data_IF_611912260084
#
_entry.id   IF_611912260084
#
_cell.length_a   1.000
_cell.length_b   1.000
_cell.length_c   1.000
_cell.angle_alpha   90.00
_cell.angle_beta   90.00
_cell.angle_gamma   90.00
#
_symmetry.space_group_name_H-M   'P 1'
#
loop_
_entity.id
_entity.type
_entity.pdbx_description
1 polymer ?
#
# COMPACT_ATOMS: atom_id res chain seq x y z
N UNK A 1 -55.00 -20.71 20.40
CA UNK A 1 -54.00 -21.59 19.27
C UNK A 1 -53.17 -20.23 18.44
N UNK A 2 -52.10 -20.43 18.65
CA UNK A 2 -51.06 -19.33 18.41
C UNK A 2 -51.01 -18.90 17.39
N UNK A 3 -51.12 -18.03 15.99
CA UNK A 3 -50.69 -18.21 14.38
C UNK A 3 -48.92 -17.59 14.90
N UNK A 4 -48.17 -18.98 13.99
CA UNK A 4 -47.00 -18.35 13.63
C UNK A 4 -46.58 -17.61 12.41
N UNK A 5 -46.25 -16.13 13.40
CA UNK A 5 -46.03 -15.06 11.95
C UNK A 5 -44.54 -15.78 11.27
N UNK A 6 -44.61 -15.32 9.99
CA UNK A 6 -43.56 -15.76 8.71
C UNK A 6 -42.47 -14.59 9.33
N UNK A 7 -40.83 -15.57 9.08
CA UNK A 7 -39.73 -14.30 9.08
C UNK A 7 -39.45 -12.97 8.34
N UNK A 8 -39.08 -11.85 8.98
CA UNK A 8 -39.25 -11.58 7.63
C UNK A 8 -37.82 -11.68 6.77
N UNK A 9 -38.02 -11.36 5.27
CA UNK A 9 -37.03 -11.47 4.25
C UNK A 9 -36.41 -10.58 4.68
N UNK A 10 -34.97 -11.33 4.04
CA UNK A 10 -33.59 -10.74 3.62
C UNK A 10 -33.10 -9.49 3.14
N UNK A 11 -33.01 -8.39 3.66
CA UNK A 11 -32.93 -7.30 3.04
C UNK A 11 -31.82 -7.54 1.69
N UNK A 12 -31.95 -6.81 0.61
CA UNK A 12 -31.70 -7.13 -0.43
C UNK A 12 -30.16 -6.38 -0.49
N UNK A 13 -28.99 -7.37 -0.95
CA UNK A 13 -27.73 -7.04 -1.21
C UNK A 13 -27.73 -5.88 -1.41
N UNK A 14 -26.98 -5.01 -0.79
CA UNK A 14 -26.62 -3.59 -1.66
C UNK A 14 -25.96 -3.73 -2.78
N UNK A 15 -25.96 -2.77 -3.49
CA UNK A 15 -25.53 -3.33 -5.11
C UNK A 15 -23.89 -2.53 -5.17
N UNK A 16 -22.97 -3.47 -5.39
CA UNK A 16 -21.61 -3.35 -5.55
C UNK A 16 -21.50 -1.93 -6.19
N UNK A 17 -20.73 -1.04 -5.41
CA UNK A 17 -20.16 0.14 -5.35
C UNK A 17 -19.58 0.50 -6.65
N UNK A 18 -19.29 1.03 -7.58
CA UNK A 18 -18.82 1.13 -8.61
C UNK A 18 -17.29 1.38 -8.33
N UNK A 19 -16.38 0.45 -8.80
CA UNK A 19 -14.77 0.82 -8.40
C UNK A 19 -14.71 1.91 -8.74
N UNK A 20 -14.37 2.65 -7.86
CA UNK A 20 -13.84 4.51 -7.86
C UNK A 20 -13.14 4.36 -9.60
N UNK A 21 -13.31 5.50 -9.94
CA UNK A 21 -12.65 5.95 -11.67
C UNK A 21 -11.44 6.04 -10.71
N UNK A 22 -10.70 4.67 -11.66
CA UNK A 22 -9.04 5.25 -11.79
C UNK A 22 -9.34 6.73 -12.15
N UNK A 23 -8.31 7.46 -11.83
CA UNK A 23 -8.46 8.70 -11.98
C UNK A 23 -7.92 8.87 -13.79
N UNK A 24 -8.81 9.06 -14.56
CA UNK A 24 -9.07 9.06 -16.30
C UNK A 24 -8.11 10.41 -16.39
N UNK A 25 -7.02 11.01 -15.57
CA UNK A 25 -6.90 12.06 -16.08
C UNK A 25 -5.13 12.36 -15.42
N UNK A 26 -4.83 11.34 -14.77
CA UNK A 26 -2.90 11.82 -14.66
C UNK A 26 -2.48 11.25 -16.38
N UNK A 27 -1.09 11.97 -16.36
CA UNK A 27 -0.88 12.07 -17.55
C UNK A 27 -0.56 10.71 -17.68
N UNK A 28 -0.03 10.16 -18.85
CA UNK A 28 0.51 8.70 -19.56
C UNK A 28 1.76 9.06 -18.39
N UNK A 29 2.39 7.91 -18.22
CA UNK A 29 3.57 7.62 -17.51
C UNK A 29 4.92 8.07 -18.97
N UNK A 30 5.70 8.69 -18.61
CA UNK A 30 6.64 8.98 -19.55
C UNK A 30 7.17 7.88 -19.97
N UNK A 31 7.46 7.36 -20.97
CA UNK A 31 8.35 5.94 -21.63
C UNK A 31 9.09 5.15 -20.81
N UNK A 32 9.79 5.91 -19.48
CA UNK A 32 11.22 5.68 -18.78
C UNK A 32 10.13 4.59 -17.92
N UNK A 33 8.61 5.36 -17.35
CA UNK A 33 8.50 4.26 -16.68
C UNK A 33 6.96 2.99 -16.99
N UNK A 34 7.21 3.22 -18.41
CA UNK A 34 6.48 1.40 -19.02
C UNK A 34 7.13 0.52 -19.18
N UNK A 35 8.67 0.58 -18.65
CA UNK A 35 9.80 -0.41 -19.26
C UNK A 35 9.40 -1.24 -17.77
N UNK A 36 9.27 -0.93 -16.25
CA UNK A 36 9.33 -1.16 -15.44
C UNK A 36 8.04 -1.69 -14.88
N UNK A 37 6.72 -1.70 -15.64
CA UNK A 37 5.47 -2.05 -14.96
C UNK A 37 5.64 -3.65 -14.42
N UNK A 38 6.35 -4.50 -15.43
CA UNK A 38 7.09 -5.67 -15.13
C UNK A 38 7.52 -6.24 -13.61
N UNK A 39 7.94 -5.40 -13.35
CA UNK A 39 9.31 -5.50 -12.21
C UNK A 39 8.64 -5.87 -10.77
N UNK A 40 7.02 -5.72 -10.41
CA UNK A 40 5.96 -5.77 -9.61
C UNK A 40 5.83 -7.26 -9.41
N UNK A 41 5.45 -8.11 -11.00
CA UNK A 41 5.11 -8.88 -11.08
C UNK A 41 5.94 -10.29 -11.12
N UNK A 42 7.15 -10.15 -11.45
CA UNK A 42 8.64 -11.07 -12.17
C UNK A 42 9.59 -11.40 -10.87
N UNK A 43 9.47 -10.24 -10.09
CA UNK A 43 10.75 -10.44 -8.56
C UNK A 43 10.72 -11.40 -7.72
N UNK A 44 11.68 -12.03 -7.74
CA UNK A 44 11.85 -12.33 -6.62
C UNK A 44 12.55 -11.33 -5.34
N UNK A 45 11.61 -10.69 -4.23
CA UNK A 45 11.87 -10.01 -3.14
C UNK A 45 12.81 -10.85 -2.03
N UNK A 46 13.84 -9.46 -1.51
CA UNK A 46 14.97 -10.18 -0.56
C UNK A 46 14.78 -11.37 0.26
N UNK A 47 15.45 -11.58 0.71
CA UNK A 47 15.23 -12.89 2.00
C UNK A 47 14.87 -11.57 3.58
N UNK A 48 15.45 -10.86 3.21
CA UNK A 48 15.24 -9.95 4.43
C UNK A 48 13.38 -9.50 4.53
N UNK A 49 13.20 -9.10 2.99
CA UNK A 49 11.88 -8.60 2.48
C UNK A 49 11.05 -9.54 3.08
N UNK A 50 11.23 -10.83 2.34
CA UNK A 50 10.21 -11.96 2.84
C UNK A 50 10.00 -12.61 4.33
N UNK A 51 11.51 -12.35 4.84
CA UNK A 51 11.17 -12.41 6.47
C UNK A 51 10.19 -11.54 7.31
N UNK A 52 10.42 -10.36 6.86
CA UNK A 52 9.92 -9.22 7.42
C UNK A 52 8.44 -9.74 7.04
N UNK A 53 7.74 -9.96 5.73
CA UNK A 53 6.32 -9.78 5.74
C UNK A 53 5.75 -10.95 6.12
N UNK A 54 6.58 -11.80 6.47
CA UNK A 54 5.72 -13.30 7.08
C UNK A 54 5.54 -12.75 8.61
N UNK A 55 6.87 -12.13 9.27
CA UNK A 55 6.59 -11.83 10.67
C UNK A 55 5.54 -10.55 10.68
N UNK A 56 5.54 -9.78 10.34
CA UNK A 56 4.18 -9.03 9.72
C UNK A 56 2.87 -9.96 9.58
N UNK A 57 2.30 -10.53 9.01
CA UNK A 57 1.55 -11.19 8.84
C UNK A 57 1.19 -11.50 10.13
N UNK A 58 2.21 -12.67 10.79
CA UNK A 58 2.28 -13.24 12.38
C UNK A 58 1.47 -12.33 13.33
N UNK A 59 1.83 -10.70 13.23
CA UNK A 59 1.82 -10.34 14.16
C UNK A 59 0.79 -9.19 13.88
N UNK A 60 0.28 -8.96 12.88
CA UNK A 60 -0.92 -8.54 12.95
C UNK A 60 -2.60 -9.49 12.73
N UNK A 61 -1.75 -10.65 12.98
CA UNK A 61 -2.90 -11.73 13.40
C UNK A 61 -3.24 -12.33 14.69
N UNK A 62 -2.19 -11.86 15.43
CA UNK A 62 -1.54 -12.05 16.76
C UNK A 62 -2.65 -10.63 17.75
N UNK A 63 -2.66 -9.32 16.74
CA UNK A 63 -3.40 -8.57 17.12
C UNK A 63 -4.70 -8.56 17.00
N UNK A 64 -4.91 -9.50 15.96
CA UNK A 64 -6.52 -9.56 15.75
C UNK A 64 -6.97 -8.58 14.62
N UNK A 65 -5.86 -8.24 13.62
CA UNK A 65 -6.45 -7.52 12.40
C UNK A 65 -6.78 -8.94 11.50
N UNK A 66 -7.86 -8.82 11.43
CA UNK A 66 -8.37 -9.80 9.77
C UNK A 66 -8.08 -8.98 8.61
N UNK A 67 -7.26 -9.07 8.30
CA UNK A 67 -6.49 -7.47 7.09
C UNK A 67 -7.17 -8.64 5.41
N UNK A 68 -7.62 -8.51 4.73
CA UNK A 68 -7.71 -9.17 4.06
C UNK A 68 -6.40 -9.21 2.83
N UNK A 69 -6.28 -10.59 2.06
CA UNK A 69 -5.08 -10.66 1.17
C UNK A 69 -4.46 -9.49 0.50
N UNK A 70 -5.11 -9.10 -0.07
CA UNK A 70 -5.24 -7.61 -0.77
C UNK A 70 -5.49 -6.40 -0.18
N UNK A 71 -5.65 -6.20 1.50
CA UNK A 71 -5.92 -4.70 2.22
C UNK A 71 -4.83 -4.04 2.05
N UNK A 72 -5.24 -2.99 1.58
CA UNK A 72 -4.46 -1.63 1.24
C UNK A 72 -4.98 -0.55 2.53
N UNK A 73 -3.88 0.29 2.90
CA UNK A 73 -5.06 1.65 3.91
C UNK A 73 -4.86 2.35 2.98
N UNK A 74 -6.54 3.06 3.34
CA UNK A 74 -6.49 4.83 2.52
C UNK A 74 -5.68 5.61 3.04
N UNK A 75 -5.03 6.24 1.54
CA UNK A 75 -4.12 7.21 1.58
C UNK A 75 -5.09 8.81 1.60
N UNK A 76 -4.48 8.84 2.65
CA UNK A 76 -5.33 10.46 3.32
C UNK A 76 -4.32 11.68 2.21
N UNK A 77 -3.31 10.87 2.60
CA UNK A 77 -1.68 12.52 1.52
C UNK A 77 -1.16 11.24 1.09
N UNK A 78 -1.00 11.29 -0.35
CA UNK A 78 -0.01 10.82 -0.99
C UNK A 78 1.15 11.07 -0.75
N UNK A 79 2.55 9.77 -0.56
CA UNK A 79 3.87 10.63 -0.78
C UNK A 79 4.63 12.06 -1.73
N UNK A 80 5.08 12.59 -1.61
CA UNK A 80 5.99 13.27 -2.47
C UNK A 80 7.42 12.90 -1.84
N UNK A 81 8.03 11.90 -2.61
CA UNK A 81 9.64 11.79 -3.11
C UNK A 81 10.15 12.92 -4.08
N UNK A 82 11.23 13.42 -3.44
CA UNK A 82 12.01 13.98 -4.41
C UNK A 82 13.14 12.78 -5.36
N UNK A 83 12.92 13.25 -6.43
CA UNK A 83 13.91 12.78 -7.42
C UNK A 83 14.93 12.82 -7.07
N UNK A 84 15.77 11.72 -7.11
CA UNK A 84 17.40 11.45 -6.70
C UNK A 84 18.30 12.51 -7.77
N UNK A 85 18.87 13.70 -7.57
CA UNK A 85 19.84 14.72 -8.40
C UNK A 85 20.90 13.81 -9.55
N UNK A 86 21.10 12.67 -9.08
CA UNK A 86 22.46 11.84 -9.53
C UNK A 86 21.59 11.36 -10.90
N UNK A 87 20.52 10.38 -10.15
CA UNK A 87 19.16 9.61 -11.12
C UNK A 87 19.01 10.91 -12.19
N UNK A 88 18.26 11.56 -11.99
CA UNK A 88 17.80 12.81 -12.78
C UNK A 88 18.96 13.15 -14.00
N UNK A 89 20.01 13.46 -13.77
CA UNK A 89 21.23 13.71 -15.01
C UNK A 89 21.58 12.41 -15.81
N UNK A 90 20.83 11.16 -15.26
CA UNK A 90 21.00 10.31 -15.91
C UNK A 90 20.02 9.88 -17.25
N UNK A 91 19.22 10.31 -16.80
CA UNK A 91 17.86 9.94 -17.06
C UNK A 91 17.31 8.82 -17.05
N UNK A 92 17.85 8.40 -16.07
CA UNK A 92 17.57 7.43 -14.85
C UNK A 92 15.52 6.98 -14.48
N UNK A 93 14.89 6.56 -14.75
CA UNK A 93 13.64 6.19 -14.21
C UNK A 93 13.55 4.62 -13.00
N UNK A 94 13.14 4.55 -12.00
CA UNK A 94 12.47 3.16 -11.54
C UNK A 94 11.51 3.09 -10.46
N UNK A 95 11.29 1.64 -10.32
CA UNK A 95 10.19 1.94 -9.35
C UNK A 95 10.89 1.15 -8.17
N UNK A 96 9.57 0.91 -7.06
CA UNK A 96 9.70 1.02 -5.87
C UNK A 96 8.82 0.35 -4.94
N UNK A 97 8.99 -0.76 -4.28
CA UNK A 97 8.25 -1.15 -3.21
C UNK A 97 8.51 -0.29 -1.97
N UNK A 98 8.11 -0.07 -1.03
CA UNK A 98 8.24 0.21 0.35
C UNK A 98 7.47 -0.33 0.82
N UNK A 99 7.70 -1.32 1.83
CA UNK A 99 7.35 -1.58 3.18
C UNK A 99 7.27 -0.53 4.07
N UNK A 100 6.73 -0.84 5.35
CA UNK A 100 6.30 -0.35 6.46
C UNK A 100 5.26 -0.40 7.60
N UNK A 101 5.76 -0.30 9.03
CA UNK A 101 4.64 -0.17 9.75
C UNK A 101 3.50 1.24 9.99
N UNK A 102 2.43 0.64 9.55
CA UNK A 102 1.21 2.03 9.40
C UNK A 102 1.17 1.78 11.62
N UNK A 103 1.52 3.29 11.77
CA UNK A 103 1.14 3.45 12.71
C UNK A 103 -0.08 3.86 13.69
N UNK A 104 -0.73 4.34 14.75
CA UNK A 104 -1.90 4.53 15.22
C UNK A 104 -2.16 6.33 14.98
N UNK A 105 -1.37 7.16 14.68
CA UNK A 105 -1.38 8.21 14.27
C UNK A 105 -1.69 8.22 12.93
N UNK A 106 -1.49 6.78 11.72
CA UNK A 106 -1.47 7.07 10.26
C UNK A 106 -0.37 7.26 9.67
N UNK A 107 0.76 7.63 10.36
CA UNK A 107 2.03 7.88 9.97
C UNK A 107 2.69 6.30 9.70
N UNK A 108 3.68 6.86 8.73
CA UNK A 108 4.34 4.93 8.85
C UNK A 108 6.02 5.35 9.13
N UNK A 109 5.99 4.22 9.39
CA UNK A 109 7.25 3.77 10.58
C UNK A 109 8.07 2.47 10.37
N UNK A 110 9.16 2.39 10.94
CA UNK A 110 9.98 1.17 10.45
C UNK A 110 9.92 0.96 8.99
N UNK A 111 10.69 1.92 8.20
CA UNK A 111 10.64 1.72 6.38
C UNK A 111 11.38 0.74 6.08
N UNK A 112 11.42 0.06 4.91
CA UNK A 112 12.38 -0.57 4.21
C UNK A 112 11.96 -0.12 2.66
N UNK A 113 12.63 0.07 1.88
CA UNK A 113 12.57 -0.15 0.09
C UNK A 113 13.28 -0.99 -0.08
N UNK A 114 12.40 -1.59 -1.32
CA UNK A 114 13.43 -2.11 -2.74
C UNK A 114 13.05 -1.33 -4.11
N UNK A 115 14.09 -1.17 -4.76
CA UNK A 115 13.85 -0.13 -5.88
C UNK A 115 14.73 -1.88 -7.17
N UNK A 116 13.77 -1.51 -8.20
CA UNK A 116 14.57 -1.75 -9.40
C UNK A 116 16.02 -0.96 -9.91
N UNK A 117 16.19 0.11 -9.68
CA UNK A 117 17.34 0.77 -9.46
C UNK A 117 18.26 0.97 -7.88
N UNK A 118 18.94 0.58 -7.25
CA UNK A 118 19.30 1.43 -5.87
C UNK A 118 19.42 2.81 -5.85
N UNK A 119 19.85 3.23 -6.96
CA UNK A 119 19.45 4.76 -6.51
C UNK A 119 18.45 5.65 -6.15
N UNK A 120 17.34 4.82 -6.11
CA UNK A 120 15.81 5.35 -5.68
C UNK A 120 15.45 5.06 -3.90
N UNK A 121 16.65 4.41 -4.16
CA UNK A 121 16.43 3.45 -2.23
C UNK A 121 15.86 4.39 -1.50
N UNK A 122 16.84 5.50 -0.86
CA UNK A 122 17.25 6.64 -0.32
C UNK A 122 16.15 7.46 -0.02
N UNK A 123 15.58 8.01 -1.20
CA UNK A 123 14.22 9.00 -1.39
C UNK A 123 13.08 7.84 -1.08
N UNK A 124 13.08 6.68 -1.52
CA UNK A 124 11.50 6.27 -1.56
C UNK A 124 11.42 5.59 0.21
N UNK A 125 12.46 5.45 0.70
CA UNK A 125 12.06 4.74 1.69
C UNK A 125 11.46 5.78 2.95
N UNK A 126 11.95 7.18 2.77
CA UNK A 126 11.08 8.42 3.08
C UNK A 126 9.97 8.61 3.66
N UNK A 127 9.25 8.06 2.39
CA UNK A 127 7.71 7.89 2.17
C UNK A 127 7.59 9.63 2.69
N UNK A 128 7.87 10.27 1.65
CA UNK A 128 7.76 11.90 2.82
C UNK A 128 6.66 12.54 2.35
N UNK A 129 5.82 12.72 3.50
CA UNK A 129 4.66 13.79 3.54
C UNK A 129 3.30 12.34 3.31
N UNK A 130 3.72 11.54 3.58
CA UNK A 130 2.61 10.57 3.08
C UNK A 130 2.15 10.19 4.59
N UNK A 131 0.90 10.54 4.73
CA UNK A 131 -0.28 9.93 5.36
C UNK A 131 -1.72 8.96 5.15
N UNK A 132 -1.84 7.98 6.15
CA UNK A 132 -2.64 7.09 5.56
C UNK A 132 -4.20 7.46 6.76
N UNK A 133 -4.95 6.83 6.66
CA UNK A 133 -6.42 6.32 7.77
C UNK A 133 -5.60 5.38 8.52
N UNK A 134 -5.83 5.52 10.27
CA UNK A 134 -5.02 4.60 10.89
C UNK A 134 -6.40 4.03 11.24
N UNK A 135 -6.28 2.48 11.34
CA UNK A 135 -6.82 0.79 11.30
C UNK A 135 -7.17 1.21 12.99
N UNK A 136 -8.62 0.49 12.61
CA UNK A 136 -9.15 0.35 14.38
C UNK A 136 -9.34 -1.44 14.08
N UNK A 137 -9.20 -2.41 15.29
CA UNK A 137 -9.22 -3.55 15.46
C UNK A 137 -10.92 -3.67 15.77
N UNK A 138 -11.40 -4.63 16.17
CA UNK A 138 -13.19 -5.22 16.20
C UNK A 138 -13.43 -4.67 17.61
N UNK A 139 -12.38 -4.38 18.35
CA UNK A 139 -12.76 -3.73 19.71
C UNK A 139 -12.98 -1.91 19.50
N UNK A 140 -12.72 -1.47 18.15
CA UNK A 140 -12.77 0.06 18.01
C UNK A 140 -11.42 0.45 18.44
N UNK A 141 -10.59 0.39 18.61
CA UNK A 141 -9.28 0.82 19.74
C UNK A 141 -8.09 1.11 17.88
N UNK A 142 -7.38 1.88 17.84
CA UNK A 142 -6.65 2.25 17.21
C UNK A 142 -5.19 1.09 17.23
N UNK A 143 -4.88 0.69 16.21
CA UNK A 143 -3.40 -0.40 16.22
C UNK A 143 -2.97 -0.16 14.88
N UNK A 144 -1.41 -0.50 15.37
CA UNK A 144 -0.86 -0.48 14.13
C UNK A 144 -0.71 -1.84 13.36
N UNK A 145 -0.20 -1.35 12.04
CA UNK A 145 -0.48 -2.19 10.86
C UNK A 145 1.15 -2.78 10.51
N UNK A 146 1.59 -3.90 10.60
CA UNK A 146 2.43 -4.34 10.53
C UNK A 146 2.51 -4.76 8.95
N UNK A 147 4.29 -3.93 8.44
CA UNK A 147 4.70 -4.52 6.71
C UNK A 147 3.38 -4.67 5.94
N UNK A 148 2.67 -3.07 6.10
CA UNK A 148 2.11 -2.71 4.77
C UNK A 148 3.06 -2.22 3.71
N UNK A 149 2.85 -2.37 1.94
CA UNK A 149 3.21 -2.42 1.18
C UNK A 149 3.07 -1.00 0.20
N UNK A 150 4.02 -0.28 -0.53
CA UNK A 150 3.47 1.00 -0.87
C UNK A 150 4.45 1.31 -2.86
N UNK A 151 3.51 1.22 -3.54
CA UNK A 151 4.25 1.40 -5.03
C UNK A 151 4.75 2.72 -5.28
N UNK A 152 5.95 2.92 -5.79
CA UNK A 152 6.11 4.02 -5.65
C UNK A 152 7.28 4.11 -7.06
N UNK A 153 7.10 5.43 -8.09
CA UNK A 153 7.36 5.35 -9.43
C UNK A 153 8.23 6.47 -9.05
N UNK A 154 9.24 6.56 -9.94
CA UNK A 154 10.71 7.88 -10.33
C UNK A 154 10.21 7.82 -11.84
N UNK A 155 9.98 8.74 -12.24
CA UNK A 155 9.70 8.94 -14.10
C UNK A 155 10.20 9.70 -14.24
N UNK A 156 11.40 10.05 -15.26
CA UNK A 156 11.76 11.25 -16.14
C UNK A 156 11.82 10.64 -17.40
N UNK A 157 11.21 11.63 -18.54
CA UNK A 157 11.59 11.62 -19.42
C UNK A 157 12.46 12.56 -20.15
#
# INVERSE_FOLDING_TARGET
SGARLPAPAAAPKAPKAPAAPQPAAAPEAPEGCEADKVWFTERDMSPEWRERAEAAKLANKSAWLNLDAGWVPTTVKHPAPSYPVDAAKQHLSGTCLVMFDLGVDGLPKNKIAECSDPAFNTEAVKLNGAVFEPVKNEAGKAVEVKGVTYPLEFCIG
#
